data_IF_951546560991
#
_entry.id   IF_951546560991
#
_cell.length_a   1.000
_cell.length_b   1.000
_cell.length_c   1.000
_cell.angle_alpha   90.00
_cell.angle_beta   90.00
_cell.angle_gamma   90.00
#
_symmetry.space_group_name_H-M   'P 1'
#
loop_
_entity.id
_entity.type
_entity.pdbx_description
1 polymer ?
#
# COMPACT_ATOMS: atom_id res chain seq x y z
N UNK A 1 35.78 18.85 5.16
CA UNK A 1 35.70 17.99 6.36
C UNK A 1 35.11 16.62 5.79
N UNK A 2 35.84 15.37 6.30
CA UNK A 2 34.98 14.21 5.75
C UNK A 2 33.52 13.82 6.09
N UNK A 3 32.79 13.31 5.14
CA UNK A 3 31.74 13.34 4.88
C UNK A 3 31.60 11.95 6.26
N UNK A 4 30.41 12.07 7.27
CA UNK A 4 30.53 11.35 7.92
C UNK A 4 29.15 9.82 7.26
N UNK A 5 30.01 8.89 7.33
CA UNK A 5 29.16 7.63 6.72
C UNK A 5 27.94 7.99 6.83
N UNK A 6 27.32 7.35 5.64
CA UNK A 6 25.88 6.98 6.27
C UNK A 6 25.91 5.55 6.87
N UNK A 7 24.80 5.68 7.66
CA UNK A 7 24.44 4.67 8.52
C UNK A 7 23.87 3.52 7.15
N UNK A 8 24.39 2.83 7.38
CA UNK A 8 23.69 1.29 6.32
C UNK A 8 22.23 1.67 6.13
N UNK A 9 22.02 0.81 4.90
CA UNK A 9 20.38 0.96 4.89
C UNK A 9 20.22 -0.36 5.42
N UNK A 10 18.78 -0.31 6.00
CA UNK A 10 18.10 -1.25 6.57
C UNK A 10 18.05 -2.26 5.90
N UNK A 11 18.36 -3.78 5.70
CA UNK A 11 18.12 -4.31 4.49
C UNK A 11 16.57 -4.88 4.96
N UNK A 12 15.96 -4.95 3.37
CA UNK A 12 14.74 -5.69 3.60
C UNK A 12 14.28 -6.52 4.14
N UNK A 13 13.34 -6.52 5.31
CA UNK A 13 12.70 -7.30 6.64
C UNK A 13 12.30 -9.14 5.44
N UNK A 14 13.59 -10.25 5.97
CA UNK A 14 13.56 -11.46 5.76
C UNK A 14 13.85 -11.78 3.72
N UNK A 15 14.19 -12.74 3.32
CA UNK A 15 14.09 -13.55 2.23
C UNK A 15 12.80 -13.39 1.43
N UNK A 16 12.78 -13.24 0.20
CA UNK A 16 11.86 -12.82 -0.40
C UNK A 16 11.62 -14.42 -1.34
N UNK A 17 10.55 -15.39 -1.86
CA UNK A 17 10.09 -16.23 -2.27
C UNK A 17 9.30 -15.94 -3.61
N UNK A 18 9.38 -16.19 -4.59
CA UNK A 18 8.46 -16.41 -5.65
C UNK A 18 7.36 -17.29 -5.74
N UNK A 19 6.30 -16.78 -5.77
CA UNK A 19 4.92 -18.03 -6.08
C UNK A 19 4.52 -17.20 -7.79
N UNK A 20 4.42 -18.16 -8.11
CA UNK A 20 4.16 -18.38 -9.79
C UNK A 20 2.27 -18.05 -9.88
N UNK A 21 1.57 -17.24 -10.74
CA UNK A 21 0.22 -17.15 -10.22
C UNK A 21 0.25 -16.06 -11.86
N UNK A 22 -0.67 -16.24 -12.99
CA UNK A 22 -1.26 -16.42 -13.80
C UNK A 22 -0.31 -16.33 -14.69
N UNK A 23 0.92 -17.26 -14.79
CA UNK A 23 1.95 -16.99 -15.68
C UNK A 23 2.68 -16.16 -15.44
N UNK A 24 2.86 -15.72 -14.06
CA UNK A 24 3.54 -14.25 -13.76
C UNK A 24 4.33 -14.58 -12.28
N UNK A 25 5.95 -14.65 -11.91
CA UNK A 25 6.03 -14.69 -10.34
C UNK A 25 6.18 -13.24 -9.82
N UNK A 26 5.44 -13.77 -8.71
CA UNK A 26 5.16 -12.62 -7.76
C UNK A 26 6.02 -12.76 -6.49
N UNK A 27 6.63 -11.96 -6.15
CA UNK A 27 7.87 -11.72 -4.77
C UNK A 27 6.91 -11.80 -3.26
N UNK A 28 7.66 -12.37 -2.22
CA UNK A 28 7.07 -12.32 -1.18
C UNK A 28 7.32 -12.47 -0.37
N UNK A 29 7.49 -12.11 0.87
CA UNK A 29 8.37 -12.06 2.12
C UNK A 29 7.30 -13.16 3.04
N UNK A 30 7.53 -14.25 3.37
CA UNK A 30 6.93 -15.02 4.00
C UNK A 30 7.40 -15.61 4.90
N UNK A 31 6.93 -15.32 6.42
CA UNK A 31 8.24 -15.81 7.65
C UNK A 31 7.10 -16.16 8.72
N UNK A 32 7.97 -16.72 9.46
CA UNK A 32 7.12 -17.43 10.52
C UNK A 32 5.99 -18.27 10.27
N UNK A 33 4.99 -19.08 11.11
CA UNK A 33 3.74 -19.62 10.93
C UNK A 33 2.95 -19.37 11.78
N UNK A 34 1.59 -19.90 11.72
CA UNK A 34 0.46 -20.07 12.89
C UNK A 34 -0.62 -18.89 11.81
N UNK A 35 -1.50 -18.17 11.98
CA UNK A 35 -2.44 -16.90 11.35
C UNK A 35 -1.71 -15.66 10.86
N UNK A 36 -2.14 -15.41 10.07
CA UNK A 36 -1.29 -14.82 8.66
C UNK A 36 -1.75 -13.05 9.79
N UNK A 37 -0.61 -12.64 9.26
CA UNK A 37 -0.69 -11.17 8.84
C UNK A 37 0.26 -10.27 8.20
N UNK A 38 -1.25 -9.93 7.10
CA UNK A 38 -0.71 -9.50 5.72
C UNK A 38 -0.52 -8.09 5.97
N UNK A 39 0.80 -7.85 5.09
CA UNK A 39 1.16 -6.23 4.75
C UNK A 39 1.10 -6.14 3.64
N UNK A 40 0.39 -5.05 3.25
CA UNK A 40 -0.09 -5.08 1.76
C UNK A 40 0.30 -3.17 1.33
N UNK A 41 1.56 -2.86 0.10
CA UNK A 41 1.78 -1.72 0.13
C UNK A 41 1.20 -1.73 -1.01
N UNK A 42 1.28 -0.13 -1.67
CA UNK A 42 0.80 0.34 -2.44
C UNK A 42 1.48 0.95 -3.53
N UNK A 43 1.05 2.43 -4.62
CA UNK A 43 2.08 3.03 -5.47
C UNK A 43 3.11 4.02 -4.97
N UNK A 44 4.09 4.33 -4.91
CA UNK A 44 4.86 3.15 -6.23
C UNK A 44 5.96 2.17 -5.13
N UNK A 45 5.55 1.55 -4.18
CA UNK A 45 6.35 1.02 -3.18
C UNK A 45 6.48 -0.69 -3.32
N UNK A 46 6.63 -1.28 -2.48
CA UNK A 46 7.20 -2.82 -2.57
C UNK A 46 6.82 -3.55 -0.82
N UNK A 47 6.89 -4.41 -0.70
CA UNK A 47 7.35 -4.96 0.55
C UNK A 47 8.31 -4.37 1.17
N UNK A 48 9.32 -3.52 0.77
CA UNK A 48 10.47 -3.39 1.44
C UNK A 48 9.90 -2.15 2.23
N UNK A 49 8.42 -0.99 1.90
CA UNK A 49 7.60 -0.42 3.18
C UNK A 49 8.19 -0.68 4.26
N UNK A 50 7.74 -2.16 4.32
CA UNK A 50 7.52 -2.78 5.65
C UNK A 50 8.65 -3.12 6.65
N UNK A 51 9.99 -2.99 6.17
CA UNK A 51 11.31 -3.30 6.54
C UNK A 51 11.02 -3.31 7.78
N UNK A 52 10.76 -1.97 8.10
CA UNK A 52 11.38 -1.36 9.84
C UNK A 52 9.94 -1.73 10.53
N UNK A 53 8.81 -2.15 10.22
CA UNK A 53 7.69 -2.23 10.81
C UNK A 53 7.45 -4.07 10.83
N UNK A 54 7.63 -4.71 9.97
CA UNK A 54 7.34 -6.14 10.17
C UNK A 54 8.45 -6.46 11.24
N UNK A 55 9.05 -6.72 11.58
CA UNK A 55 10.41 -6.66 13.03
C UNK A 55 9.45 -6.81 14.20
N UNK A 56 8.13 -5.63 14.66
CA UNK A 56 7.92 -5.57 15.74
C UNK A 56 6.58 -7.15 15.71
N UNK A 57 5.96 -7.65 15.39
CA UNK A 57 5.40 -8.41 14.97
C UNK A 57 5.97 -10.01 14.79
N UNK A 58 7.46 -9.77 15.07
CA UNK A 58 8.09 -11.57 15.04
C UNK A 58 7.36 -11.99 16.01
N UNK A 59 7.31 -13.10 15.69
CA UNK A 59 6.67 -14.52 16.86
C UNK A 59 5.13 -14.05 17.28
N UNK A 60 3.94 -13.41 15.89
CA UNK A 60 2.84 -13.33 16.71
C UNK A 60 2.11 -13.77 15.71
N UNK A 61 2.79 -14.30 14.47
CA UNK A 61 2.12 -15.28 13.28
C UNK A 61 3.09 -15.71 12.75
N UNK A 62 2.29 -15.89 10.95
CA UNK A 62 2.87 -15.67 9.95
C UNK A 62 2.99 -14.66 9.47
N UNK A 63 4.46 -14.01 9.02
CA UNK A 63 4.23 -12.30 8.22
C UNK A 63 4.74 -12.39 7.14
N UNK A 64 3.58 -11.72 6.11
CA UNK A 64 3.75 -11.69 4.56
C UNK A 64 3.53 -10.54 4.40
N UNK A 65 4.31 -9.66 3.31
CA UNK A 65 4.19 -8.89 2.70
C UNK A 65 4.62 -9.07 0.92
N UNK A 66 3.82 -8.54 0.41
CA UNK A 66 3.63 -8.80 -0.91
C UNK A 66 3.89 -7.96 -2.09
N UNK A 67 5.07 -8.28 -2.91
CA UNK A 67 5.45 -7.03 -4.33
C UNK A 67 4.17 -6.93 -5.18
N UNK A 68 3.58 -6.18 -5.49
CA UNK A 68 2.13 -6.30 -6.07
C UNK A 68 3.28 -6.49 -7.86
N UNK A 69 2.03 -6.85 -8.91
CA UNK A 69 2.61 -7.33 -9.97
C UNK A 69 3.18 -6.14 -11.00
N UNK A 70 4.33 -6.07 -11.26
CA UNK A 70 5.14 -5.28 -11.91
C UNK A 70 5.86 -4.08 -10.87
N UNK A 71 6.00 -4.46 -9.82
CA UNK A 71 6.39 -3.33 -8.88
C UNK A 71 7.51 -4.10 -7.92
N UNK A 72 8.30 -4.07 -7.20
CA UNK A 72 9.33 -4.67 -6.21
C UNK A 72 10.20 -5.63 -7.07
N UNK A 73 10.08 -6.63 -6.46
CA UNK A 73 10.65 -7.93 -7.44
C UNK A 73 9.73 -8.97 -8.26
N UNK A 74 8.49 -8.47 -8.12
CA UNK A 74 7.78 -9.05 -8.46
C UNK A 74 7.66 -9.29 -10.34
N UNK A 75 7.07 -9.72 -11.33
CA UNK A 75 7.73 -9.58 -12.63
C UNK A 75 6.56 -8.68 -13.79
N UNK A 76 7.57 -7.71 -14.31
CA UNK A 76 6.46 -6.97 -15.67
C UNK A 76 5.64 -7.46 -15.92
N UNK A 77 4.46 -6.68 -16.61
CA UNK A 77 3.15 -7.76 -17.24
C UNK A 77 3.72 -7.53 -18.61
N UNK A 78 3.62 -8.70 -19.85
CA UNK A 78 4.05 -8.49 -21.17
C UNK A 78 2.93 -9.13 -21.99
N UNK A 79 2.30 -9.00 -22.73
CA UNK A 79 2.95 -7.74 -23.20
C UNK A 79 2.66 -6.24 -22.52
N UNK A 80 3.45 -5.55 -22.66
CA UNK A 80 3.50 -4.12 -21.78
C UNK A 80 2.29 -3.23 -22.91
N UNK A 81 1.68 -1.83 -22.43
CA UNK A 81 1.02 -1.21 -23.00
C UNK A 81 0.28 -0.37 -21.46
N UNK A 82 -0.45 0.82 -22.76
CA UNK A 82 -1.17 1.71 -21.49
C UNK A 82 -2.32 1.03 -20.59
N UNK A 83 -2.98 0.01 -21.45
CA UNK A 83 -4.20 -0.37 -20.15
C UNK A 83 -3.94 -1.55 -19.08
N UNK A 84 -1.86 -1.49 -19.06
CA UNK A 84 -1.72 -2.39 -17.93
C UNK A 84 -1.47 -1.97 -16.74
N UNK A 85 -1.76 -2.91 -15.84
CA UNK A 85 -1.74 -2.53 -13.93
C UNK A 85 -2.80 -1.75 -14.22
N UNK A 86 -4.04 -1.72 -14.46
CA UNK A 86 -5.35 -1.57 -13.96
C UNK A 86 -5.90 -2.18 -12.68
N UNK A 87 -6.57 -1.41 -11.91
CA UNK A 87 -7.22 -1.81 -10.45
C UNK A 87 -7.35 -3.16 -10.66
N UNK A 88 -8.63 -3.77 -11.62
CA UNK A 88 -8.85 -5.14 -11.86
C UNK A 88 -7.44 -5.92 -12.13
N UNK A 89 -6.61 -6.22 -12.97
CA UNK A 89 -5.48 -6.86 -13.49
C UNK A 89 -4.27 -6.56 -11.99
N UNK A 90 -4.43 -5.92 -11.15
CA UNK A 90 -3.27 -6.05 -9.93
C UNK A 90 -4.25 -6.64 -9.09
N UNK A 91 -5.74 -7.15 -8.76
CA UNK A 91 -6.91 -7.33 -7.87
C UNK A 91 -6.55 -8.92 -8.37
N UNK A 92 -6.67 -9.14 -9.29
CA UNK A 92 -6.71 -10.67 -9.88
C UNK A 92 -5.40 -11.12 -9.61
N UNK A 93 -3.96 -10.41 -9.84
CA UNK A 93 -2.58 -10.95 -9.55
C UNK A 93 -2.36 -11.36 -7.65
N UNK A 94 -3.05 -10.28 -7.14
CA UNK A 94 -2.79 -10.39 -6.08
C UNK A 94 -3.77 -11.30 -5.09
N UNK A 95 -4.87 -11.25 -5.45
CA UNK A 95 -6.02 -12.12 -5.34
C UNK A 95 -5.46 -13.69 -4.94
N UNK A 96 -5.02 -13.87 -6.35
CA UNK A 96 -4.12 -15.32 -7.13
C UNK A 96 -3.43 -15.73 -6.26
N UNK A 97 -2.49 -14.65 -6.00
CA UNK A 97 -0.97 -14.82 -5.08
C UNK A 97 -1.67 -15.34 -3.30
N UNK A 98 -2.85 -14.45 -2.71
CA UNK A 98 -3.30 -15.07 -1.59
C UNK A 98 -3.74 -15.99 -1.48
N UNK A 99 -4.24 -16.52 -2.82
CA UNK A 99 -4.88 -17.96 -2.97
C UNK A 99 -3.99 -18.77 -2.76
N UNK A 100 -2.82 -18.58 -3.42
CA UNK A 100 -1.56 -19.67 -3.43
C UNK A 100 -0.89 -19.97 -2.61
N UNK A 101 -1.17 -18.51 -1.79
CA UNK A 101 -0.20 -18.63 0.17
C UNK A 101 -1.11 -19.28 1.08
N UNK A 102 -2.54 -19.63 0.63
CA UNK A 102 -3.20 -20.74 1.74
C UNK A 102 -3.09 -20.20 3.09
N UNK A 103 -3.46 -19.08 3.10
CA UNK A 103 -3.26 -17.70 4.01
C UNK A 103 -3.64 -18.04 5.58
N UNK A 104 -5.30 -18.87 5.40
CA UNK A 104 -6.29 -19.53 6.40
C UNK A 104 -6.98 -18.93 6.71
N UNK A 105 -7.42 -18.49 8.36
CA UNK A 105 -8.21 -17.93 8.77
C UNK A 105 -7.93 -17.00 9.88
N UNK A 106 -8.72 -16.33 10.35
CA UNK A 106 -8.45 -14.85 11.30
C UNK A 106 -7.07 -14.30 10.75
N UNK A 107 -6.98 -13.94 9.66
CA UNK A 107 -5.97 -13.07 9.38
C UNK A 107 -6.22 -11.34 9.47
N UNK A 108 -5.19 -11.18 9.71
CA UNK A 108 -5.12 -9.75 10.11
C UNK A 108 -4.44 -8.86 8.86
N UNK A 109 -5.21 -8.10 8.31
CA UNK A 109 -4.62 -7.39 7.30
C UNK A 109 -4.13 -5.36 7.87
N UNK A 110 -2.89 -5.34 7.36
CA UNK A 110 -2.10 -4.34 7.37
C UNK A 110 -2.21 -3.56 6.25
N UNK A 111 -2.72 -2.23 5.69
CA UNK A 111 -3.39 -1.68 4.25
C UNK A 111 -2.74 -0.54 4.60
N UNK A 112 -2.09 -0.11 3.59
CA UNK A 112 -1.55 1.07 3.02
C UNK A 112 -1.92 1.72 1.36
N UNK A 113 -2.31 2.67 0.98
CA UNK A 113 -2.14 3.08 -0.38
C UNK A 113 -3.00 2.48 -0.84
N UNK A 114 -2.79 1.91 -2.01
CA UNK A 114 -3.89 0.94 -2.83
C UNK A 114 -3.48 -0.71 -2.67
N UNK A 115 -2.68 -0.76 -1.78
CA UNK A 115 -2.95 -1.88 -0.40
C UNK A 115 -4.17 -2.05 -0.20
N UNK A 116 -4.70 -0.50 0.82
CA UNK A 116 -5.58 -0.47 0.72
C UNK A 116 -7.36 -1.09 0.58
N UNK A 117 -6.91 -0.07 -0.67
CA UNK A 117 -8.17 -0.34 -1.56
C UNK A 117 -8.16 -1.96 -2.01
N UNK A 118 -7.18 -2.70 -2.16
CA UNK A 118 -7.31 -3.96 -2.28
C UNK A 118 -7.70 -5.06 -1.50
N UNK A 119 -7.31 -4.80 -0.15
CA UNK A 119 -7.36 -5.27 1.21
C UNK A 119 -8.47 -5.33 1.82
N UNK A 120 -9.15 -3.96 1.60
CA UNK A 120 -10.75 -3.97 1.87
C UNK A 120 -11.84 -4.70 1.03
N UNK A 121 -11.31 -4.52 -0.52
CA UNK A 121 -12.23 -5.60 -1.61
C UNK A 121 -11.89 -7.21 -1.04
N UNK A 122 -10.81 -7.27 -1.00
CA UNK A 122 -10.73 -8.88 -0.27
C UNK A 122 -11.30 -8.83 0.38
N UNK A 123 -11.21 -8.38 1.55
CA UNK A 123 -11.70 -8.08 3.31
C UNK A 123 -13.40 -8.17 3.25
N UNK A 124 -14.04 -7.49 2.59
CA UNK A 124 -15.37 -7.59 2.32
C UNK A 124 -15.80 -9.18 1.10
N UNK A 125 -14.55 -9.83 0.70
CA UNK A 125 -15.61 -10.98 -0.17
C UNK A 125 -15.29 -11.84 0.43
N UNK A 126 -13.78 -11.92 1.50
CA UNK A 126 -13.68 -12.97 2.44
C UNK A 126 -13.86 -12.73 4.26
N UNK A 127 -14.97 -11.76 4.23
CA UNK A 127 -15.09 -11.61 5.82
C UNK A 127 -15.27 -12.34 6.77
N UNK A 128 -15.46 -13.92 6.62
CA UNK A 128 -15.37 -14.68 7.69
C UNK A 128 -14.05 -15.81 8.23
N UNK A 129 -12.93 -14.77 7.26
CA UNK A 129 -11.58 -15.36 7.11
C UNK A 129 -10.67 -14.04 8.27
N UNK A 130 -11.02 -12.93 8.26
CA UNK A 130 -10.54 -11.53 8.02
C UNK A 130 -10.59 -11.45 9.76
N UNK A 131 -10.06 -11.30 10.51
CA UNK A 131 -9.41 -11.02 12.23
C UNK A 131 -9.66 -9.69 12.62
N UNK A 132 -8.79 -8.93 11.68
CA UNK A 132 -8.75 -7.50 11.76
C UNK A 132 -8.65 -6.42 11.04
N UNK A 133 -8.74 -5.26 10.55
CA UNK A 133 -8.00 -4.33 9.66
C UNK A 133 -7.11 -3.51 10.23
N UNK A 134 -5.97 -3.30 9.89
CA UNK A 134 -4.84 -2.16 10.23
C UNK A 134 -4.89 -1.26 9.42
N UNK A 135 -4.81 0.00 9.33
CA UNK A 135 -5.00 0.68 7.90
C UNK A 135 -4.33 2.53 8.05
N UNK A 136 -3.71 2.68 7.34
CA UNK A 136 -2.97 4.08 7.49
C UNK A 136 -3.22 4.67 5.99
N UNK A 137 -3.48 5.94 5.77
CA UNK A 137 -3.19 6.55 4.23
C UNK A 137 -4.09 5.83 3.51
N UNK A 138 -5.15 5.04 4.02
CA UNK A 138 -5.82 4.36 2.95
C UNK A 138 -6.96 5.00 1.82
N UNK A 139 -7.22 4.62 0.78
CA UNK A 139 -8.18 4.74 -0.31
C UNK A 139 -9.45 4.68 0.85
N UNK A 140 -10.43 5.06 1.26
CA UNK A 140 -11.61 4.74 2.32
C UNK A 140 -12.98 5.12 1.50
N UNK A 141 -12.92 6.24 0.37
CA UNK A 141 -14.38 6.30 -0.51
C UNK A 141 -13.93 7.27 -1.70
N UNK A 142 -14.34 7.13 -2.32
CA UNK A 142 -14.50 8.06 -3.68
C UNK A 142 -14.29 9.63 -3.58
N UNK A 143 -13.65 10.28 -4.47
CA UNK A 143 -13.22 11.55 -4.04
C UNK A 143 -13.41 12.52 -5.08
N UNK A 144 -13.64 13.76 -5.09
CA UNK A 144 -13.72 14.92 -5.91
C UNK A 144 -12.10 15.25 -5.71
N UNK A 145 -11.98 16.59 -6.98
CA UNK A 145 -10.80 17.19 -6.86
C UNK A 145 -10.70 18.26 -5.45
N UNK A 146 -12.02 18.86 -5.18
CA UNK A 146 -11.78 19.45 -3.72
C UNK A 146 -11.57 18.66 -2.65
N UNK A 147 -11.08 17.16 -2.41
CA UNK A 147 -11.15 16.37 -1.55
C UNK A 147 -9.37 15.99 -1.74
N UNK A 148 -8.71 16.11 -3.24
CA UNK A 148 -7.38 16.21 -3.19
C UNK A 148 -5.96 16.98 -2.43
N UNK A 149 -5.35 16.76 -2.01
CA UNK A 149 -4.03 17.76 -1.17
C UNK A 149 -4.19 18.80 -2.62
N UNK A 150 -4.43 20.04 -2.35
CA UNK A 150 -3.70 21.05 -3.30
C UNK A 150 -3.00 21.32 -4.04
N UNK A 151 -1.51 20.75 -3.40
CA UNK A 151 -0.43 21.31 -3.48
C UNK A 151 0.25 19.82 -4.36
N UNK A 152 -0.18 18.40 -4.71
CA UNK A 152 -0.41 17.47 -5.38
C UNK A 152 -1.50 17.28 -6.31
N UNK A 153 -2.34 18.46 -6.54
CA UNK A 153 -3.86 18.45 -7.41
C UNK A 153 -3.24 18.33 -8.76
N UNK A 154 -2.44 19.48 -9.16
CA UNK A 154 -1.63 19.60 -10.80
C UNK A 154 -1.34 18.61 -10.96
N UNK A 155 -0.04 17.84 -10.39
CA UNK A 155 0.64 17.29 -10.84
C UNK A 155 -0.21 15.97 -10.46
N UNK A 156 -1.06 15.23 -9.99
CA UNK A 156 -2.11 14.04 -10.28
C UNK A 156 -2.96 14.27 -11.52
N UNK A 157 -3.49 15.88 -12.04
CA UNK A 157 -3.86 15.90 -12.44
C UNK A 157 -3.20 15.97 -14.33
N UNK A 158 -2.04 16.22 -14.00
CA UNK A 158 -0.74 15.73 -15.52
C UNK A 158 -0.53 14.51 -15.48
N UNK A 159 -0.52 13.53 -14.55
CA UNK A 159 -0.55 12.12 -14.45
C UNK A 159 -2.06 11.16 -15.32
N UNK A 160 -2.84 11.95 -15.05
CA UNK A 160 -3.90 11.49 -15.60
C UNK A 160 -4.44 12.37 -17.10
N UNK A 161 -3.57 12.78 -17.43
CA UNK A 161 -3.39 13.22 -18.70
C UNK A 161 -2.38 12.79 -19.84
N UNK A 162 -2.95 13.01 -21.47
CA UNK A 162 -1.63 12.19 -21.85
C UNK A 162 -0.26 12.78 -21.87
N UNK A 163 0.38 14.11 -20.90
CA UNK A 163 1.05 14.40 -20.39
C UNK A 163 1.77 13.31 -19.23
N UNK A 164 0.76 12.78 -18.60
CA UNK A 164 1.99 11.53 -17.39
C UNK A 164 2.27 10.44 -18.44
N UNK A 165 2.42 10.37 -19.46
CA UNK A 165 3.61 9.35 -20.66
C UNK A 165 4.59 10.19 -20.19
N UNK A 166 5.17 11.25 -20.52
CA UNK A 166 6.20 11.43 -20.42
C UNK A 166 6.80 11.99 -18.70
N UNK A 167 5.83 12.44 -18.10
CA UNK A 167 6.44 12.63 -16.55
C UNK A 167 6.76 11.37 -15.90
N UNK A 168 6.21 10.51 -16.25
CA UNK A 168 6.34 9.28 -15.71
C UNK A 168 7.36 8.15 -16.22
N UNK A 169 6.99 7.60 -17.46
CA UNK A 169 7.20 6.78 -18.45
C UNK A 169 9.08 7.41 -18.49
N UNK A 170 8.87 8.86 -18.49
CA UNK A 170 10.20 8.83 -19.23
C UNK A 170 11.46 9.77 -18.01
N UNK A 171 10.39 10.55 -17.12
CA UNK A 171 11.31 11.08 -16.34
C UNK A 171 10.87 10.68 -14.75
N UNK A 172 10.05 9.28 -14.17
CA UNK A 172 9.99 8.60 -13.39
C UNK A 172 9.77 9.87 -12.27
N UNK A 173 8.89 10.15 -12.54
CA UNK A 173 8.26 11.76 -11.67
C UNK A 173 7.89 11.33 -10.38
N UNK A 174 7.02 10.04 -10.18
CA UNK A 174 6.42 9.44 -9.03
C UNK A 174 7.45 8.77 -8.00
N UNK A 175 8.61 8.36 -8.89
CA UNK A 175 9.76 7.59 -7.80
C UNK A 175 10.40 9.33 -7.36
N UNK A 176 11.04 9.69 -8.33
CA UNK A 176 11.57 10.85 -8.07
C UNK A 176 10.95 11.89 -7.17
N UNK A 177 9.73 12.42 -7.46
CA UNK A 177 9.49 13.43 -6.82
C UNK A 177 8.39 13.28 -5.52
N UNK A 178 7.44 12.72 -6.43
CA UNK A 178 6.13 12.54 -5.43
C UNK A 178 6.56 11.43 -4.04
N UNK A 179 7.40 10.21 -4.19
CA UNK A 179 7.76 9.59 -3.22
C UNK A 179 8.57 10.56 -2.08
N UNK A 180 9.47 10.78 -2.27
CA UNK A 180 10.58 11.49 -1.58
C UNK A 180 9.43 13.11 -1.18
N UNK A 181 8.55 13.91 -1.79
CA UNK A 181 8.12 14.74 -1.09
C UNK A 181 7.01 14.18 -0.39
N UNK A 182 6.22 13.27 -0.39
CA UNK A 182 5.35 12.53 0.65
C UNK A 182 6.07 12.27 2.10
N UNK A 183 7.35 12.01 2.17
CA UNK A 183 7.98 11.53 3.52
C UNK A 183 8.38 12.89 4.40
N UNK A 184 8.42 12.99 5.66
CA UNK A 184 8.50 13.97 6.34
C UNK A 184 10.47 13.70 6.57
N UNK A 185 10.97 12.84 6.65
CA UNK A 185 12.33 12.38 6.70
C UNK A 185 12.83 12.67 5.48
N UNK A 186 14.31 12.70 5.32
CA UNK A 186 15.41 12.65 4.23
C UNK A 186 15.40 11.04 4.32
N UNK A 187 15.08 10.57 3.10
CA UNK A 187 15.79 8.95 2.63
C UNK A 187 17.07 9.17 2.31
N UNK A 188 18.17 8.57 3.00
CA UNK A 188 19.12 8.11 1.85
C UNK A 188 19.19 7.96 1.03
N UNK A 189 20.32 7.87 0.21
CA UNK A 189 20.52 7.66 -1.24
C UNK A 189 20.31 5.72 -2.00
N UNK A 190 20.85 5.10 -0.65
CA UNK A 190 20.71 3.80 -0.31
C UNK A 190 19.20 3.06 -0.39
N UNK A 191 18.07 3.81 0.44
CA UNK A 191 16.34 4.18 0.46
C UNK A 191 16.25 3.85 -1.11
N UNK A 192 16.69 5.55 -1.66
CA UNK A 192 15.96 5.87 -2.84
C UNK A 192 16.79 4.99 -4.03
N UNK A 193 17.89 4.39 -4.16
CA UNK A 193 18.23 3.17 -4.95
C UNK A 193 17.70 1.77 -5.00
N UNK A 194 17.19 1.67 -3.85
CA UNK A 194 15.64 0.49 -3.40
C UNK A 194 14.72 0.81 -4.24
N UNK A 195 14.52 1.97 -3.69
CA UNK A 195 12.79 2.47 -4.34
C UNK A 195 12.91 2.84 -5.98
N UNK A 196 13.90 3.01 -6.62
CA UNK A 196 14.02 3.11 -8.10
C UNK A 196 14.38 2.12 -8.91
N UNK A 197 14.80 1.19 -8.39
CA UNK A 197 15.54 0.09 -8.28
C UNK A 197 14.23 -0.84 -9.94
N UNK A 198 13.26 -0.88 -9.53
CA UNK A 198 11.90 -2.03 -10.22
C UNK A 198 11.28 -0.40 -11.26
N UNK A 199 11.79 0.59 -11.10
CA UNK A 199 11.87 1.41 -11.76
C UNK A 199 13.13 2.23 -13.18
N UNK A 200 14.04 1.39 -12.56
CA UNK A 200 15.05 2.27 -13.38
C UNK A 200 15.32 2.07 -14.70
N UNK A 201 14.65 1.38 -16.01
CA UNK A 201 14.16 1.49 -17.04
C UNK A 201 13.29 2.91 -17.62
N UNK A 202 13.35 3.60 -18.06
CA UNK A 202 12.56 4.37 -18.66
C UNK A 202 11.55 3.20 -19.69
N UNK A 203 10.34 4.32 -19.62
CA UNK A 203 9.23 3.58 -20.48
C UNK A 203 8.44 2.32 -19.77
N UNK A 204 8.44 1.25 -20.36
CA UNK A 204 7.07 0.47 -20.11
C UNK A 204 7.54 -0.19 -18.50
N UNK A 205 8.64 0.01 -18.28
CA UNK A 205 8.69 -0.90 -16.99
C UNK A 205 8.28 -0.01 -16.01
N UNK A 206 7.95 1.15 -16.18
CA UNK A 206 7.28 2.34 -15.21
C UNK A 206 5.61 2.69 -15.24
N UNK A 207 5.13 1.59 -16.12
CA UNK A 207 3.89 2.23 -16.27
C UNK A 207 2.93 1.66 -15.10
N UNK A 208 3.34 0.72 -14.23
CA UNK A 208 2.59 0.25 -12.85
C UNK A 208 2.51 1.73 -12.21
N UNK A 209 3.32 2.52 -12.01
CA UNK A 209 3.26 4.29 -11.70
C UNK A 209 2.78 5.34 -11.69
N UNK A 210 2.41 4.88 -13.54
CA UNK A 210 1.54 5.51 -13.69
C UNK A 210 0.16 5.26 -13.90
N UNK A 211 0.00 3.63 -13.91
CA UNK A 211 -1.33 2.84 -13.74
C UNK A 211 -1.97 3.01 -12.75
N UNK A 212 -1.65 3.02 -11.36
CA UNK A 212 -1.95 3.55 -10.42
C UNK A 212 -3.15 5.28 -10.04
N UNK A 213 -2.30 6.06 -10.32
CA UNK A 213 -2.72 7.44 -10.50
C UNK A 213 -3.95 7.92 -11.19
N UNK A 214 -4.02 6.92 -12.39
CA UNK A 214 -5.26 7.05 -13.55
C UNK A 214 -6.19 6.21 -12.94
N UNK A 215 -6.33 5.43 -12.00
CA UNK A 215 -7.26 4.31 -11.13
C UNK A 215 -7.75 5.01 -9.58
N UNK A 216 -7.53 6.34 -9.38
CA UNK A 216 -7.85 6.99 -8.37
C UNK A 216 -9.52 7.21 -8.69
N UNK A 217 -10.39 6.86 -7.21
CA UNK A 217 -11.66 6.83 -8.07
C UNK A 217 -11.78 8.60 -7.54
N UNK A 218 -11.36 8.96 -8.41
CA UNK A 218 -11.71 10.70 -8.44
C UNK A 218 -12.93 11.44 -9.46
N UNK A 219 -13.56 12.39 -9.19
CA UNK A 219 -14.72 12.78 -9.90
C UNK A 219 -15.49 11.54 -10.70
N UNK A 220 -15.72 10.69 -10.36
CA UNK A 220 -16.27 9.61 -10.95
C UNK A 220 -15.74 8.59 -12.57
N UNK A 221 -14.35 8.76 -12.02
CA UNK A 221 -13.61 8.14 -12.92
C UNK A 221 -12.48 7.92 -12.10
N UNK A 222 -12.15 6.36 -12.81
CA UNK A 222 -12.50 5.16 -13.30
C UNK A 222 -13.77 5.25 -12.71
N UNK A 223 -15.14 4.17 -13.58
CA UNK A 223 -16.26 4.13 -13.07
C UNK A 223 -16.09 2.98 -12.25
N UNK A 224 -15.43 1.90 -12.55
CA UNK A 224 -15.37 0.48 -12.38
C UNK A 224 -14.83 0.60 -11.10
N UNK A 225 -14.02 1.43 -10.77
CA UNK A 225 -12.84 1.40 -9.57
C UNK A 225 -13.97 2.26 -8.42
N UNK A 226 -14.55 3.29 -8.79
CA UNK A 226 -15.50 4.23 -7.89
C UNK A 226 -16.42 3.07 -7.49
N UNK A 227 -16.96 1.79 -8.25
CA UNK A 227 -18.07 1.42 -7.75
C UNK A 227 -17.71 0.60 -6.47
N UNK A 228 -16.46 -0.09 -6.90
CA UNK A 228 -15.55 -1.13 -5.69
C UNK A 228 -15.59 -0.45 -4.71
N UNK A 229 -14.73 0.62 -4.55
CA UNK A 229 -14.13 1.71 -3.21
C UNK A 229 -15.91 2.24 -3.02
N UNK A 230 -16.85 2.07 -3.97
CA UNK A 230 -18.55 2.60 -2.77
C UNK A 230 -18.68 1.44 -2.30
N UNK A 231 -18.54 0.52 -2.41
CA UNK A 231 -18.89 -1.24 -2.04
C UNK A 231 -18.25 -1.37 -0.78
N UNK A 232 -17.15 -1.71 -0.88
CA UNK A 232 -16.48 -1.94 0.14
C UNK A 232 -16.39 -0.85 1.29
N UNK A 233 -16.22 0.59 0.87
CA UNK A 233 -16.51 1.87 1.77
C UNK A 233 -18.27 1.30 2.32
N UNK A 234 -19.44 1.11 2.00
CA UNK A 234 -20.45 0.66 2.56
C UNK A 234 -20.18 -0.29 3.49
N UNK A 235 -19.65 -1.51 3.07
CA UNK A 235 -19.36 -2.31 4.04
C UNK A 235 -18.54 -2.09 5.38
N UNK A 236 -17.38 -1.41 5.55
CA UNK A 236 -17.00 -0.97 6.54
C UNK A 236 -17.56 -0.37 6.96
N UNK A 237 -18.45 0.61 7.12
CA UNK A 237 -19.22 1.79 7.29
C UNK A 237 -20.95 0.90 8.11
N UNK A 238 -20.52 -0.39 7.87
CA UNK A 238 -21.41 -1.57 9.09
C UNK A 238 -20.83 -3.02 9.55
N UNK A 239 -19.67 -2.90 8.98
CA UNK A 239 -18.90 -3.91 9.39
C UNK A 239 -18.29 -4.46 10.83
N UNK A 240 -18.48 -5.28 11.51
CA UNK A 240 -17.89 -4.74 13.04
C UNK A 240 -16.66 -5.57 13.23
N UNK A 241 -15.92 -6.05 12.14
CA UNK A 241 -14.98 -6.46 12.01
C UNK A 241 -13.62 -5.27 13.13
N UNK A 242 -13.05 -6.05 13.81
CA UNK A 242 -12.08 -4.83 14.58
C UNK A 242 -10.94 -4.49 13.95
N UNK A 243 -11.12 -2.57 14.08
CA UNK A 243 -10.25 -1.86 13.16
C UNK A 243 -8.98 -1.48 14.23
N UNK A 244 -8.44 -0.92 13.47
CA UNK A 244 -6.97 -0.08 14.03
C UNK A 244 -6.27 0.79 12.89
N UNK A 245 -7.15 2.04 12.84
CA UNK A 245 -7.15 3.77 12.46
C UNK A 245 -5.46 4.16 12.76
N UNK A 246 -4.45 4.46 12.46
CA UNK A 246 -3.32 4.93 12.09
C UNK A 246 -3.16 6.39 11.10
N UNK A 247 -3.94 6.65 11.88
CA UNK A 247 -4.09 8.60 11.41
C UNK A 247 -2.56 9.23 11.38
N UNK A 248 -2.17 9.62 10.26
CA UNK A 248 -0.96 10.06 10.22
C UNK A 248 -1.07 11.53 10.20
N UNK A 249 -0.34 12.56 10.98
CA UNK A 249 -0.41 13.62 11.00
C UNK A 249 0.95 13.94 10.63
N UNK A 250 1.07 15.40 9.88
CA UNK A 250 -0.02 15.74 9.15
C UNK A 250 -1.00 15.13 8.01
N UNK A 251 -0.20 13.77 8.00
CA UNK A 251 -0.83 12.76 6.87
C UNK A 251 -0.84 13.30 5.01
N UNK A 252 -1.70 12.70 4.11
CA UNK A 252 -1.78 13.30 3.12
C UNK A 252 -2.97 13.06 2.40
N UNK A 253 -3.41 11.72 2.35
CA UNK A 253 -4.73 11.69 1.20
C UNK A 253 -5.85 11.18 2.20
N UNK A 254 -5.42 10.57 3.63
CA UNK A 254 -6.76 10.51 4.51
C UNK A 254 -6.48 11.31 5.40
N UNK A 255 -7.26 12.86 4.95
CA UNK A 255 -7.52 13.80 5.60
C UNK A 255 -8.81 14.44 5.57
N UNK A 256 -9.09 15.51 6.09
CA UNK A 256 -10.71 16.25 5.90
C UNK A 256 -11.91 15.41 5.90
N UNK A 257 -12.71 15.54 4.55
CA UNK A 257 -13.60 14.46 4.65
C UNK A 257 -13.26 13.20 4.92
N UNK A 258 -12.60 12.40 4.07
CA UNK A 258 -11.68 11.02 4.32
C UNK A 258 -11.84 10.32 5.42
N UNK A 259 -11.09 10.87 6.26
CA UNK A 259 -10.60 10.74 7.68
C UNK A 259 -12.18 11.04 8.41
N UNK A 260 -12.62 12.17 8.08
CA UNK A 260 -14.03 12.10 8.73
C UNK A 260 -14.87 11.10 8.62
N UNK A 261 -14.88 10.23 7.46
CA UNK A 261 -15.66 9.13 6.85
C UNK A 261 -15.25 8.14 7.69
N UNK A 262 -13.79 7.89 7.33
CA UNK A 262 -13.58 6.27 8.34
C UNK A 262 -13.48 6.40 9.38
N UNK A 263 -13.37 7.66 10.39
CA UNK A 263 -13.54 7.78 12.09
C UNK A 263 -14.86 7.58 12.22
N UNK A 264 -16.13 7.06 11.39
CA UNK A 264 -17.21 6.62 12.07
C UNK A 264 -17.55 5.62 11.67
N UNK A 265 -16.45 4.40 11.66
CA UNK A 265 -16.77 3.21 11.46
C UNK A 265 -16.52 2.03 12.53
N UNK A 266 -17.51 1.47 12.58
CA UNK A 266 -17.80 0.69 13.99
C UNK A 266 -16.38 -0.20 14.20
N UNK A 267 -16.17 -0.75 15.64
CA UNK A 267 -15.08 -1.02 16.40
C UNK A 267 -14.04 -0.79 15.80
N UNK A 268 -13.76 0.60 16.03
CA UNK A 268 -12.18 1.10 15.77
C UNK A 268 -11.30 1.23 16.62
N UNK A 269 -10.17 1.56 16.83
CA UNK A 269 -9.12 2.00 17.74
C UNK A 269 -8.61 3.12 16.80
N UNK A 270 -8.69 4.69 17.07
CA UNK A 270 -7.44 5.23 16.31
C UNK A 270 -6.18 5.70 17.60
N UNK A 271 -5.29 5.52 16.75
CA UNK A 271 -3.93 6.20 17.14
C UNK A 271 -3.31 7.17 15.94
N UNK A 272 -3.10 8.38 16.56
CA UNK A 272 -2.54 9.25 15.87
C UNK A 272 -0.62 9.44 15.59
N UNK A 273 -0.02 9.02 14.68
CA UNK A 273 1.19 8.89 14.47
C UNK A 273 1.79 10.24 13.46
N UNK A 274 2.93 10.38 13.98
CA UNK A 274 3.67 11.77 12.82
C UNK A 274 4.12 10.54 11.64
N UNK A 275 3.51 11.76 10.31
CA UNK A 275 4.13 11.54 8.98
C UNK A 275 2.92 12.17 8.39
N UNK A 276 3.87 11.88 6.76
CA UNK A 276 3.04 12.14 5.62
C UNK A 276 2.65 10.70 5.08
N UNK A 277 2.43 10.95 3.79
CA UNK A 277 1.69 9.29 2.80
C UNK A 277 2.50 8.27 3.11
N UNK A 278 3.96 8.19 3.21
CA UNK A 278 4.56 6.96 3.47
C UNK A 278 4.78 7.20 4.87
N UNK A 279 4.04 7.60 5.42
CA UNK A 279 3.96 7.29 7.22
C UNK A 279 4.88 6.05 7.97
N UNK A 280 5.37 4.96 6.90
CA UNK A 280 5.81 3.91 7.48
C UNK A 280 7.48 4.10 7.71
N UNK A 281 7.83 5.10 6.52
CA UNK A 281 9.35 6.15 6.55
C UNK A 281 9.30 7.01 7.51
N UNK A 282 8.25 7.56 8.19
CA UNK A 282 8.60 8.75 9.38
C UNK A 282 8.32 7.96 10.71
N UNK A 283 7.41 7.24 10.83
CA UNK A 283 6.82 6.18 12.15
C UNK A 283 6.94 5.24 12.01
N UNK A 284 7.98 4.28 11.97
CA UNK A 284 7.65 2.60 11.80
C UNK A 284 7.73 2.28 13.23
N UNK A 285 8.45 2.58 14.17
CA UNK A 285 8.17 1.71 15.40
C UNK A 285 7.02 2.23 16.13
N UNK A 286 6.29 3.24 16.01
CA UNK A 286 4.83 3.44 16.27
C UNK A 286 3.96 2.33 15.79
N UNK A 287 3.75 2.53 14.49
CA UNK A 287 3.59 1.48 13.52
C UNK A 287 3.34 -0.09 13.87
N UNK A 288 4.68 -0.47 14.16
CA UNK A 288 4.58 -1.66 14.22
C UNK A 288 4.56 -2.11 15.75
N UNK A 289 4.74 -0.87 16.61
CA UNK A 289 4.08 -1.46 18.23
C UNK A 289 2.54 -1.63 18.29
N UNK A 290 2.15 -0.38 17.46
CA UNK A 290 0.50 -0.33 17.42
C UNK A 290 -0.28 -1.56 16.86
N UNK A 291 0.27 -2.08 15.37
CA UNK A 291 0.12 -3.20 15.09
C UNK A 291 0.40 -4.68 15.90
N UNK A 292 1.17 -4.65 16.65
CA UNK A 292 1.61 -5.67 17.42
C UNK A 292 0.93 -6.12 18.55
N UNK A 293 0.54 -4.70 19.34
CA UNK A 293 -0.44 -4.87 20.32
C UNK A 293 -1.88 -5.29 19.86
N UNK A 294 -2.63 -4.10 18.84
CA UNK A 294 -3.50 -5.02 17.67
C UNK A 294 -3.94 -6.18 17.81
N UNK A 295 -2.83 -7.33 17.15
CA UNK A 295 -2.87 -8.41 16.95
C UNK A 295 -2.77 -9.47 18.36
N UNK A 296 -2.11 -8.90 19.55
CA UNK A 296 -2.03 -9.77 20.60
C UNK A 296 -3.35 -9.64 21.23
N UNK A 297 -4.26 -8.55 20.86
CA UNK A 297 -5.79 -8.23 21.41
C UNK A 297 -6.51 -8.89 20.49
N UNK A 298 -6.48 -9.31 19.37
CA UNK A 298 -7.25 -9.96 18.29
C UNK A 298 -7.27 -11.49 19.34
N UNK A 299 -6.13 -11.91 19.35
CA UNK A 299 -5.28 -13.15 19.95
C UNK A 299 -5.65 -13.48 21.10
N UNK A 300 -6.09 -12.65 22.26
CA UNK A 300 -5.95 -13.04 23.77
C UNK A 300 -8.21 -13.01 23.53
N UNK A 301 -8.83 -12.48 22.58
CA UNK A 301 -10.06 -12.41 22.61
C UNK A 301 -10.93 -13.90 22.19
#
# INVERSE_FOLDING_TARGET
>A
MPQAAQPPVPPAYGKKRFVEVKGRRMAVVDQGAGKAIVFQHGNPTSSYLWRNVMPHCQGLGRLVACDLIGMGDSDKLVPAGPDRYSYAEQREHLFALWDALELGDEIVLVLHDWGSALGFEWAQLNAGRVAGLAYMEAIVMPLTWDDWPEQARRAFQGFRSPAGEDLILANNMFVERVLPGAILRRLSEAEMAEYRRPFANPGEDRRPTLSWPRQIPIAGAPPEVVAVVEDYARWLSGSPIPKLFLNAEPGSILVGRQREFCRRWPNQTELTITGAHFVQEDSPNEIGAAVAAFVRRLRAA
#
